data_IF_455502433679
#
_entry.id   IF_455502433679
#
_cell.length_a   1.000
_cell.length_b   1.000
_cell.length_c   1.000
_cell.angle_alpha   90.00
_cell.angle_beta   90.00
_cell.angle_gamma   90.00
#
_symmetry.space_group_name_H-M   'P 1'
#
loop_
_entity.id
_entity.type
_entity.pdbx_description
1 polymer ?
#
# COMPACT_ATOMS: atom_id res chain seq x y z
N UNK A 1 11.36 -70.86 54.37
CA UNK A 1 11.91 -69.40 54.29
C UNK A 1 12.67 -69.34 52.61
N UNK A 2 13.72 -70.35 52.96
CA UNK A 2 14.75 -70.69 51.57
C UNK A 2 13.32 -70.78 50.19
N UNK A 3 12.72 -71.40 50.07
CA UNK A 3 11.69 -71.51 49.21
C UNK A 3 11.42 -70.10 48.60
N UNK A 4 11.09 -69.29 49.51
CA UNK A 4 10.14 -68.22 49.14
C UNK A 4 11.53 -66.97 48.72
N UNK A 5 12.70 -67.19 49.56
CA UNK A 5 13.54 -66.33 49.24
C UNK A 5 14.03 -66.45 47.33
N UNK A 6 14.64 -68.13 47.20
CA UNK A 6 14.41 -68.11 45.95
C UNK A 6 13.55 -67.83 45.24
N UNK A 7 12.29 -67.85 45.17
CA UNK A 7 10.98 -67.73 43.90
C UNK A 7 11.11 -65.95 44.04
N UNK A 8 11.60 -65.49 44.85
CA UNK A 8 11.46 -63.50 45.17
C UNK A 8 12.63 -63.36 44.58
N UNK A 9 14.17 -63.63 44.67
CA UNK A 9 15.12 -63.55 43.88
C UNK A 9 15.46 -64.18 42.47
N UNK A 10 14.32 -65.04 41.84
CA UNK A 10 13.86 -65.40 40.12
C UNK A 10 13.25 -64.49 39.93
N UNK A 11 12.32 -64.10 40.80
CA UNK A 11 11.22 -63.05 39.87
C UNK A 11 11.86 -61.21 39.87
N UNK A 12 12.33 -61.25 40.30
CA UNK A 12 13.63 -59.66 40.77
C UNK A 12 14.50 -60.01 39.36
N UNK A 13 15.02 -60.90 39.56
CA UNK A 13 15.92 -61.45 37.89
C UNK A 13 15.56 -61.14 36.86
N UNK A 14 13.94 -62.00 36.63
CA UNK A 14 13.37 -61.72 35.52
C UNK A 14 12.34 -60.31 35.39
N UNK A 15 12.02 -59.23 36.16
CA UNK A 15 11.73 -58.07 35.84
C UNK A 15 12.86 -57.29 35.47
N UNK A 16 14.17 -57.38 36.25
CA UNK A 16 15.38 -56.96 35.96
C UNK A 16 15.65 -57.40 34.13
N UNK A 17 15.88 -58.22 33.87
CA UNK A 17 15.73 -58.97 32.17
C UNK A 17 14.23 -57.91 31.66
N UNK A 18 13.64 -58.14 32.05
CA UNK A 18 12.32 -57.37 31.24
C UNK A 18 12.87 -55.91 31.20
N UNK A 19 13.27 -55.00 32.06
CA UNK A 19 13.20 -54.17 32.22
C UNK A 19 14.69 -53.60 30.89
N UNK A 20 15.28 -53.92 31.17
CA UNK A 20 16.83 -54.28 30.21
C UNK A 20 16.02 -54.69 28.91
N UNK A 21 14.74 -55.51 28.26
CA UNK A 21 14.50 -55.55 26.95
C UNK A 21 14.04 -54.47 26.09
N UNK A 22 13.36 -53.91 27.61
CA UNK A 22 12.19 -52.96 27.42
C UNK A 22 12.92 -51.60 27.04
N UNK A 23 14.24 -51.32 27.41
CA UNK A 23 15.34 -50.12 27.70
C UNK A 23 16.19 -50.29 25.72
N UNK A 24 16.30 -51.67 25.27
CA UNK A 24 16.73 -51.93 24.46
C UNK A 24 15.58 -51.74 23.41
N UNK A 25 14.21 -52.28 23.27
CA UNK A 25 12.86 -51.70 22.98
C UNK A 25 12.97 -50.72 22.64
N UNK A 26 13.12 -49.40 23.26
CA UNK A 26 12.86 -48.33 23.44
C UNK A 26 13.99 -47.10 22.48
N UNK A 27 15.03 -48.04 22.86
CA UNK A 27 16.49 -47.67 22.20
C UNK A 27 16.42 -47.83 20.68
N UNK A 28 15.34 -48.78 20.15
CA UNK A 28 15.62 -49.06 19.05
C UNK A 28 13.96 -48.48 17.98
N UNK A 29 13.56 -48.38 18.94
CA UNK A 29 12.02 -47.29 18.23
C UNK A 29 12.58 -46.16 18.14
N UNK A 30 12.78 -45.52 19.07
CA UNK A 30 13.71 -44.13 18.80
C UNK A 30 14.97 -43.88 17.69
N UNK A 31 15.62 -44.91 17.34
CA UNK A 31 16.21 -45.07 16.08
C UNK A 31 15.69 -45.08 15.30
N UNK A 32 14.78 -45.70 15.04
CA UNK A 32 13.35 -46.09 13.86
C UNK A 32 13.28 -44.67 13.55
N UNK A 33 12.41 -44.12 14.99
CA UNK A 33 11.49 -42.77 14.82
C UNK A 33 12.69 -41.34 14.20
N UNK A 34 14.13 -41.61 14.46
CA UNK A 34 15.17 -40.91 14.07
C UNK A 34 15.08 -40.67 12.50
N UNK A 35 15.25 -42.06 12.02
CA UNK A 35 15.37 -42.48 10.60
C UNK A 35 14.50 -41.98 9.92
N UNK A 36 13.14 -42.06 10.05
CA UNK A 36 12.00 -41.47 9.30
C UNK A 36 12.01 -40.01 9.84
N UNK A 37 12.20 -39.58 10.57
CA UNK A 37 12.51 -38.22 10.56
C UNK A 37 13.95 -36.96 9.70
N UNK A 38 15.13 -38.27 9.83
CA UNK A 38 16.12 -37.76 9.07
C UNK A 38 15.65 -37.40 7.39
N UNK A 39 14.87 -38.94 6.84
CA UNK A 39 14.41 -38.93 5.55
C UNK A 39 13.13 -38.17 4.68
N UNK A 40 12.25 -37.67 5.94
CA UNK A 40 11.08 -36.38 6.02
C UNK A 40 12.05 -35.17 5.35
N UNK A 41 13.36 -34.63 6.58
CA UNK A 41 14.32 -33.57 6.29
C UNK A 41 14.73 -33.55 4.82
N UNK A 42 15.19 -35.09 4.65
CA UNK A 42 16.01 -34.64 3.28
C UNK A 42 14.84 -34.68 2.14
N UNK A 43 13.68 -34.98 2.23
CA UNK A 43 12.73 -34.66 1.50
C UNK A 43 12.13 -33.50 1.57
N UNK A 44 12.03 -32.69 2.51
CA UNK A 44 11.67 -31.37 2.17
C UNK A 44 12.40 -30.70 1.63
N UNK A 45 13.94 -30.60 2.26
CA UNK A 45 14.69 -29.79 1.39
C UNK A 45 15.05 -30.00 -0.16
N UNK A 46 15.09 -31.47 -0.26
CA UNK A 46 15.22 -31.64 -2.03
C UNK A 46 14.18 -30.68 -2.74
N UNK A 47 12.69 -30.93 -2.05
CA UNK A 47 11.51 -29.76 -2.67
C UNK A 47 11.75 -28.42 -2.33
N UNK A 48 12.62 -27.65 -1.16
CA UNK A 48 12.67 -26.57 -1.22
C UNK A 48 13.86 -25.58 -1.98
N UNK A 49 14.79 -26.90 -2.30
CA UNK A 49 16.14 -26.23 -3.57
C UNK A 49 15.33 -27.01 -4.57
N UNK A 50 14.22 -27.00 -5.05
CA UNK A 50 13.21 -27.06 -6.30
C UNK A 50 12.51 -25.91 -6.58
N UNK A 51 11.80 -25.14 -5.92
CA UNK A 51 11.06 -24.00 -5.36
C UNK A 51 12.12 -23.57 -5.96
N UNK A 52 13.34 -22.90 -4.99
CA UNK A 52 14.03 -22.22 -4.66
C UNK A 52 14.79 -22.14 -6.56
N UNK A 53 15.12 -23.02 -6.85
CA UNK A 53 15.42 -23.03 -8.66
C UNK A 53 14.26 -22.55 -9.76
N UNK A 54 12.85 -23.01 -9.05
CA UNK A 54 11.99 -22.43 -10.08
C UNK A 54 11.61 -20.59 -9.74
N UNK A 55 11.58 -20.61 -9.07
CA UNK A 55 11.48 -19.15 -8.14
C UNK A 55 12.50 -18.18 -8.89
N UNK A 56 13.95 -19.05 -8.87
CA UNK A 56 15.34 -18.05 -9.97
C UNK A 56 15.13 -18.12 -11.28
N UNK A 57 14.34 -18.77 -11.80
CA UNK A 57 14.28 -18.81 -13.09
C UNK A 57 12.68 -18.23 -13.81
N UNK A 58 11.63 -18.00 -12.80
CA UNK A 58 10.53 -17.41 -12.93
C UNK A 58 11.29 -15.59 -12.94
N UNK A 59 11.92 -15.34 -11.62
CA UNK A 59 12.47 -13.98 -11.77
C UNK A 59 13.65 -13.74 -12.73
N UNK A 60 14.14 -14.43 -13.40
CA UNK A 60 15.37 -14.32 -14.66
C UNK A 60 14.64 -14.06 -15.57
N UNK A 61 12.91 -14.94 -16.00
CA UNK A 61 12.71 -14.72 -16.88
C UNK A 61 11.57 -12.98 -17.16
N UNK A 62 11.26 -12.85 -15.93
CA UNK A 62 10.69 -11.57 -16.03
C UNK A 62 11.66 -10.42 -15.84
N UNK A 63 12.65 -10.24 -15.25
CA UNK A 63 13.74 -9.55 -15.32
C UNK A 63 14.57 -9.09 -17.15
N UNK A 64 14.22 -10.36 -17.74
CA UNK A 64 14.40 -10.13 -19.14
C UNK A 64 13.37 -9.34 -19.88
N UNK A 65 12.44 -9.82 -19.90
CA UNK A 65 11.04 -9.09 -20.41
C UNK A 65 10.85 -7.77 -20.24
N UNK A 66 11.49 -7.13 -18.38
CA UNK A 66 11.65 -5.63 -18.17
C UNK A 66 12.36 -5.16 -18.50
N UNK A 67 13.57 -5.88 -18.61
CA UNK A 67 15.03 -4.71 -19.45
C UNK A 67 14.73 -4.85 -21.22
N UNK A 68 14.24 -5.47 -21.34
CA UNK A 68 13.76 -5.55 -23.20
C UNK A 68 12.62 -4.83 -23.62
N UNK A 69 11.58 -4.54 -22.28
CA UNK A 69 10.17 -3.29 -22.00
C UNK A 69 11.20 -2.05 -22.28
N UNK A 70 11.93 -1.81 -21.08
CA UNK A 70 12.85 0.02 -20.74
C UNK A 70 13.72 -0.20 -21.74
N UNK A 71 13.96 -0.97 -22.71
CA UNK A 71 15.14 -0.58 -23.78
C UNK A 71 13.90 0.00 -25.47
N UNK A 72 12.79 -0.68 -25.01
CA UNK A 72 12.03 -0.11 -26.09
C UNK A 72 11.63 1.33 -25.62
N UNK A 73 11.16 1.33 -24.34
CA UNK A 73 11.06 2.82 -23.77
C UNK A 73 11.76 3.90 -23.92
N UNK A 74 12.67 3.25 -23.89
CA UNK A 74 14.07 4.67 -23.75
C UNK A 74 14.27 4.73 -25.14
N UNK A 75 13.96 4.23 -26.18
CA UNK A 75 14.31 4.01 -27.41
C UNK A 75 12.84 5.13 -27.89
N UNK A 76 12.18 4.90 -27.61
CA UNK A 76 11.10 6.03 -27.72
C UNK A 76 11.64 7.37 -26.91
N UNK A 77 11.67 7.79 -26.03
CA UNK A 77 11.99 8.50 -25.04
C UNK A 77 13.03 9.35 -25.93
N UNK A 78 14.05 8.37 -26.52
CA UNK A 78 15.31 9.07 -27.27
C UNK A 78 14.78 10.48 -28.54
N UNK A 79 13.76 9.21 -29.47
CA UNK A 79 12.78 9.81 -30.95
C UNK A 79 12.36 11.19 -30.16
N UNK A 80 11.28 11.24 -29.04
CA UNK A 80 10.35 12.29 -28.73
C UNK A 80 11.11 13.56 -28.47
N UNK A 81 12.14 13.43 -27.34
CA UNK A 81 13.28 14.44 -26.98
C UNK A 81 14.00 14.60 -27.87
N UNK A 82 14.52 13.97 -28.60
CA UNK A 82 15.36 14.41 -30.07
C UNK A 82 14.80 15.62 -30.94
N UNK A 83 12.84 15.08 -31.10
CA UNK A 83 11.99 16.05 -31.72
C UNK A 83 12.06 17.29 -31.07
N UNK A 84 11.63 17.00 -29.84
CA UNK A 84 11.54 18.03 -28.79
C UNK A 84 12.89 19.53 -29.24
N UNK A 85 14.09 19.11 -28.90
CA UNK A 85 15.15 20.12 -29.01
C UNK A 85 15.12 20.12 -30.83
N UNK A 86 14.91 19.63 -31.87
CA UNK A 86 14.98 20.49 -33.50
C UNK A 86 13.75 21.31 -33.20
N UNK A 87 12.94 21.42 -32.88
CA UNK A 87 11.95 22.17 -32.84
C UNK A 87 11.48 23.41 -31.78
N UNK A 88 12.68 22.95 -30.72
CA UNK A 88 12.66 24.45 -29.96
C UNK A 88 13.95 24.70 -30.81
N UNK A 89 15.28 24.41 -30.69
CA UNK A 89 16.18 25.17 -31.86
C UNK A 89 15.50 26.10 -32.78
N UNK A 90 14.18 25.24 -33.52
CA UNK A 90 13.85 25.92 -34.89
C UNK A 90 12.72 27.03 -34.55
N UNK A 91 12.70 27.17 -33.35
CA UNK A 91 11.49 28.16 -32.83
C UNK A 91 12.41 29.67 -32.68
N UNK A 92 13.78 29.14 -32.06
CA UNK A 92 14.43 30.29 -31.98
C UNK A 92 15.22 31.47 -32.99
N UNK A 93 15.72 29.99 -34.38
CA UNK A 93 16.85 30.50 -34.97
C UNK A 93 16.08 30.33 -36.29
N UNK A 94 14.71 29.48 -36.69
CA UNK A 94 14.64 28.87 -38.18
C UNK A 94 13.67 29.67 -38.39
N UNK A 95 13.23 29.73 -39.87
CA UNK A 95 12.10 30.49 -40.58
C UNK A 95 11.07 29.42 -40.13
N UNK A 96 10.05 30.34 -40.26
CA UNK A 96 8.42 29.77 -40.51
C UNK A 96 8.20 28.82 -41.08
N UNK A 97 8.57 28.88 -42.19
CA UNK A 97 8.81 27.50 -43.60
C UNK A 97 9.54 25.97 -42.16
N UNK A 98 10.90 26.56 -41.92
CA UNK A 98 11.50 25.19 -41.72
C UNK A 98 10.62 24.54 -40.27
N UNK A 99 10.03 25.61 -39.54
CA UNK A 99 9.44 25.04 -38.33
C UNK A 99 8.45 24.18 -38.97
N UNK A 100 7.67 24.36 -39.80
CA UNK A 100 6.24 24.35 -40.54
C UNK A 100 6.33 22.73 -40.82
N UNK A 101 7.75 22.33 -41.52
CA UNK A 101 8.41 21.36 -41.78
C UNK A 101 8.76 20.26 -40.92
N UNK A 102 9.39 20.71 -39.88
CA UNK A 102 9.95 19.80 -38.58
C UNK A 102 8.58 19.41 -37.67
N UNK A 103 7.43 20.23 -37.54
CA UNK A 103 6.13 20.10 -36.91
C UNK A 103 5.66 18.95 -37.70
N UNK A 104 5.58 18.56 -38.95
CA UNK A 104 4.86 17.89 -40.18
C UNK A 104 5.64 16.43 -39.97
N UNK A 105 6.61 16.26 -40.09
CA UNK A 105 7.78 15.43 -39.18
C UNK A 105 8.10 14.88 -38.72
N UNK A 106 7.49 15.88 -37.13
CA UNK A 106 7.61 15.15 -35.52
C UNK A 106 6.25 14.60 -35.49
N UNK A 107 5.24 15.03 -35.86
CA UNK A 107 3.35 13.89 -36.40
C UNK A 107 3.32 13.20 -36.85
N UNK A 108 4.45 12.05 -37.75
CA UNK A 108 4.37 11.17 -38.07
C UNK A 108 5.16 9.71 -37.34
N UNK A 109 6.52 10.74 -36.33
CA UNK A 109 6.85 10.07 -35.49
C UNK A 109 5.98 10.06 -34.70
N UNK A 110 5.47 10.42 -33.89
CA UNK A 110 4.34 10.84 -32.91
C UNK A 110 3.31 9.99 -32.95
N UNK A 111 2.48 9.52 -34.17
CA UNK A 111 2.03 8.52 -34.70
C UNK A 111 2.54 6.90 -34.51
N UNK A 112 3.78 6.91 -35.15
CA UNK A 112 4.35 5.95 -34.96
C UNK A 112 5.10 5.38 -33.10
N UNK A 113 5.45 6.40 -32.61
CA UNK A 113 5.46 6.45 -31.11
C UNK A 113 4.24 5.59 -30.19
N UNK A 114 2.71 6.64 -30.57
CA UNK A 114 1.55 5.66 -30.17
C UNK A 114 1.59 5.18 -30.34
N UNK A 115 1.81 4.40 -31.63
CA UNK A 115 1.54 2.68 -31.90
C UNK A 115 1.79 1.56 -30.99
N UNK A 116 3.37 1.96 -30.72
CA UNK A 116 4.36 0.96 -30.17
C UNK A 116 4.08 1.36 -28.80
N UNK A 117 3.44 1.89 -27.90
CA UNK A 117 3.09 2.54 -26.67
C UNK A 117 1.95 1.79 -26.56
N UNK A 118 1.42 1.45 -27.44
CA UNK A 118 -0.34 1.74 -27.36
C UNK A 118 -0.03 -0.45 -27.21
N UNK A 119 0.71 -1.13 -27.90
CA UNK A 119 1.36 -2.09 -28.19
C UNK A 119 1.67 -2.54 -26.83
N UNK A 120 2.71 -1.94 -26.21
CA UNK A 120 3.50 -2.53 -25.12
C UNK A 120 2.44 -2.26 -23.87
N UNK A 121 1.34 -1.42 -23.91
CA UNK A 121 0.63 -1.08 -22.64
C UNK A 121 -0.48 -2.10 -22.96
N UNK A 122 -1.06 -2.88 -24.35
CA UNK A 122 -2.16 -3.50 -24.43
C UNK A 122 -1.25 -5.33 -24.07
N UNK A 123 0.02 -5.26 -24.18
CA UNK A 123 0.56 -6.87 -23.80
C UNK A 123 1.05 -6.73 -22.21
N UNK A 124 0.81 -5.78 -21.41
CA UNK A 124 1.40 -6.01 -20.22
C UNK A 124 0.16 -6.44 -19.21
N UNK A 125 0.56 -7.58 -18.96
CA UNK A 125 -0.24 -8.56 -17.30
C UNK A 125 0.89 -8.52 -16.26
N UNK A 126 0.20 -7.96 -15.11
CA UNK A 126 0.72 -8.20 -14.24
C UNK A 126 0.70 -9.37 -13.74
N UNK A 127 1.64 -9.92 -12.95
CA UNK A 127 2.40 -10.85 -12.39
C UNK A 127 2.43 -11.26 -10.98
N UNK A 128 1.19 -12.34 -10.36
CA UNK A 128 1.58 -12.64 -9.04
C UNK A 128 1.96 -14.22 -9.25
N UNK A 129 2.66 -14.36 -7.77
CA UNK A 129 2.82 -15.64 -7.55
C UNK A 129 2.30 -15.68 -6.30
N UNK A 130 1.91 -17.05 -6.42
CA UNK A 130 0.64 -17.68 -5.01
C UNK A 130 1.37 -19.08 -4.73
N UNK A 131 2.33 -19.27 -3.48
CA UNK A 131 2.41 -20.28 -2.71
C UNK A 131 1.47 -21.10 -2.05
N UNK A 132 1.26 -22.26 -2.76
CA UNK A 132 0.61 -23.45 -1.68
C UNK A 132 1.04 -24.65 -0.79
N UNK A 133 0.77 -24.57 0.23
CA UNK A 133 1.34 -25.78 0.68
C UNK A 133 0.31 -26.80 0.95
N UNK A 134 0.44 -28.21 0.66
CA UNK A 134 -0.40 -29.10 0.58
C UNK A 134 -0.36 -30.01 -0.27
N UNK A 135 -0.50 -31.45 -0.02
CA UNK A 135 -0.31 -32.44 -0.80
C UNK A 135 -0.82 -32.75 -1.79
N UNK A 136 -0.15 -32.12 -3.45
CA UNK A 136 -0.95 -31.99 -4.36
C UNK A 136 -0.91 -33.61 -4.74
N UNK A 137 -2.00 -33.89 -5.03
CA UNK A 137 -2.44 -35.47 -5.71
C UNK A 137 -1.65 -36.02 -7.13
N UNK A 138 -1.32 -34.67 -7.80
CA UNK A 138 -0.69 -34.83 -9.29
C UNK A 138 0.70 -35.12 -8.82
N UNK A 139 1.34 -34.65 -8.38
CA UNK A 139 2.75 -34.13 -8.03
C UNK A 139 3.52 -34.65 -7.19
N UNK A 140 2.96 -34.84 -6.07
CA UNK A 140 3.45 -35.25 -5.12
C UNK A 140 4.26 -34.39 -3.94
N UNK A 141 4.61 -33.34 -4.03
CA UNK A 141 5.00 -32.20 -3.54
C UNK A 141 4.60 -31.92 -2.66
N UNK A 142 5.11 -31.52 -1.84
CA UNK A 142 4.61 -30.73 -0.49
C UNK A 142 4.33 -29.18 -0.73
N UNK A 143 4.68 -28.99 -1.12
CA UNK A 143 4.66 -27.82 -1.76
C UNK A 143 4.96 -26.81 -3.42
N UNK A 144 3.87 -26.19 -3.98
CA UNK A 144 3.72 -25.47 -5.10
C UNK A 144 4.07 -24.07 -5.04
N UNK A 145 4.66 -24.02 -6.63
CA UNK A 145 4.57 -21.77 -6.69
C UNK A 145 4.26 -21.93 -7.80
N UNK A 146 3.04 -20.89 -7.76
CA UNK A 146 2.39 -20.84 -9.22
C UNK A 146 2.09 -19.58 -9.63
N UNK A 147 2.87 -19.19 -11.04
CA UNK A 147 2.73 -17.81 -11.20
C UNK A 147 1.34 -17.79 -12.37
N UNK A 148 1.01 -16.45 -12.23
CA UNK A 148 -0.65 -16.04 -12.43
C UNK A 148 -0.01 -15.01 -13.61
N UNK A 149 -0.83 -14.80 -14.60
CA UNK A 149 -0.26 -13.21 -15.10
C UNK A 149 -1.83 -12.84 -15.30
N UNK A 150 -2.12 -11.54 -15.14
CA UNK A 150 -3.59 -11.09 -15.40
C UNK A 150 -3.39 -10.16 -15.69
N UNK A 151 -4.08 -10.03 -17.06
CA UNK A 151 -4.19 -8.85 -17.93
C UNK A 151 -4.45 -7.54 -17.27
N UNK A 152 -3.51 -6.26 -17.02
CA UNK A 152 -4.10 -5.30 -17.14
C UNK A 152 -4.11 -4.25 -17.93
N UNK A 153 -5.16 -3.08 -18.10
CA UNK A 153 -5.48 -1.83 -19.40
C UNK A 153 -4.70 -0.72 -18.40
N UNK A 154 -3.02 -0.56 -18.58
CA UNK A 154 -2.72 0.69 -18.99
C UNK A 154 -3.65 2.00 -19.65
N UNK A 155 -4.04 2.70 -18.82
CA UNK A 155 -4.63 4.02 -19.80
C UNK A 155 -3.41 4.90 -19.80
N UNK A 156 -3.28 5.48 -21.15
CA UNK A 156 -2.23 6.34 -21.48
C UNK A 156 -3.17 7.58 -21.91
N UNK A 157 -2.81 8.93 -21.71
CA UNK A 157 -3.37 9.87 -22.57
C UNK A 157 -2.70 9.88 -23.89
N UNK A 158 -3.93 10.08 -24.86
CA UNK A 158 -3.13 9.55 -26.48
C UNK A 158 -2.47 11.12 -26.85
N UNK A 159 -0.77 10.61 -27.41
CA UNK A 159 -0.26 11.68 -27.93
C UNK A 159 -0.74 12.79 -28.92
N UNK A 160 -1.69 12.17 -29.97
CA UNK A 160 -2.37 13.03 -30.47
C UNK A 160 -3.76 13.95 -30.32
N UNK A 161 -4.11 13.03 -29.36
CA UNK A 161 -5.22 14.13 -29.00
C UNK A 161 -4.48 15.72 -27.79
N UNK A 162 -3.42 15.12 -27.03
CA UNK A 162 -2.16 16.26 -26.96
C UNK A 162 -1.52 17.05 -27.80
N UNK A 163 -1.03 16.48 -28.57
CA UNK A 163 -0.69 17.83 -29.64
C UNK A 163 -1.52 18.17 -30.27
N UNK A 164 -3.09 17.87 -31.06
CA UNK A 164 -4.24 18.68 -31.62
C UNK A 164 -4.33 19.99 -30.85
N UNK A 165 -4.35 19.32 -29.21
CA UNK A 165 -4.85 20.28 -28.20
C UNK A 165 -3.79 21.24 -28.18
N UNK A 166 -2.50 20.86 -28.12
CA UNK A 166 -1.68 22.41 -28.20
C UNK A 166 -1.54 23.30 -29.85
N UNK A 167 -1.78 22.51 -30.72
CA UNK A 167 -2.29 23.32 -31.71
C UNK A 167 -3.19 23.93 -31.58
N UNK A 168 -4.59 23.92 -31.10
CA UNK A 168 -5.53 24.33 -31.00
C UNK A 168 -4.98 26.16 -29.87
N UNK A 169 -4.44 25.27 -28.97
CA UNK A 169 -3.79 26.13 -28.00
C UNK A 169 -3.13 27.70 -28.76
N UNK A 170 -2.18 27.30 -29.70
CA UNK A 170 -1.43 28.06 -30.36
C UNK A 170 -2.29 28.82 -31.15
N UNK A 171 -2.95 28.61 -31.68
CA UNK A 171 -3.60 29.18 -32.91
C UNK A 171 -4.93 29.83 -32.07
N UNK A 172 -5.55 30.00 -30.75
CA UNK A 172 -6.12 30.61 -30.31
C UNK A 172 -5.25 31.77 -28.84
N UNK A 173 -4.09 31.63 -29.06
CA UNK A 173 -2.77 32.75 -28.60
C UNK A 173 -2.40 33.64 -29.68
N UNK A 174 -2.44 33.10 -31.30
CA UNK A 174 -2.33 34.13 -32.18
C UNK A 174 -3.43 35.10 -32.80
N UNK A 175 -4.84 34.83 -31.72
CA UNK A 175 -6.22 35.79 -32.19
C UNK A 175 -5.96 36.94 -30.78
N UNK A 176 -4.65 36.61 -29.74
CA UNK A 176 -5.33 37.29 -29.13
C UNK A 176 -4.49 38.48 -28.30
N UNK A 177 -3.61 39.24 -29.69
CA UNK A 177 -2.88 40.54 -29.59
C UNK A 177 -3.98 41.66 -30.64
N UNK A 178 -5.25 41.87 -29.84
CA UNK A 178 -5.78 42.58 -29.58
C UNK A 178 -6.84 42.73 -28.18
N UNK A 179 -5.96 43.47 -27.16
CA UNK A 179 -7.66 43.80 -26.08
C UNK A 179 -6.94 43.17 -24.77
N UNK A 180 -6.64 44.30 -23.73
CA UNK A 180 -6.42 43.47 -22.52
C UNK A 180 -7.37 43.16 -21.58
N UNK A 181 -6.20 42.54 -20.49
CA UNK A 181 -6.58 42.10 -19.02
C UNK A 181 -8.34 42.30 -18.63
N UNK A 182 -8.39 40.79 -18.21
CA UNK A 182 -8.82 40.59 -16.34
C UNK A 182 -8.42 38.87 -16.42
N UNK A 183 -7.81 38.70 -15.08
CA UNK A 183 -7.02 37.52 -14.65
C UNK A 183 -7.92 36.44 -14.62
N UNK A 184 -7.90 35.21 -14.81
CA UNK A 184 -8.99 34.36 -14.63
C UNK A 184 -7.48 32.80 -14.50
N UNK A 185 -6.98 32.49 -13.18
CA UNK A 185 -6.32 31.78 -13.21
C UNK A 185 -6.85 30.18 -14.38
N UNK A 186 -7.26 30.24 -14.80
CA UNK A 186 -7.27 28.13 -15.27
C UNK A 186 -6.15 27.87 -14.73
N UNK A 187 -6.57 26.93 -13.76
CA UNK A 187 -6.32 25.48 -13.36
C UNK A 187 -6.68 24.83 -14.53
N UNK A 188 -5.03 24.14 -15.17
CA UNK A 188 -5.16 23.39 -16.20
C UNK A 188 -5.49 21.42 -15.36
N UNK A 189 -6.55 20.77 -15.56
CA UNK A 189 -7.20 19.82 -15.10
C UNK A 189 -6.32 18.64 -15.99
N UNK A 190 -5.27 18.23 -15.14
CA UNK A 190 -5.19 16.72 -15.56
C UNK A 190 -6.27 15.99 -14.92
N UNK A 191 -6.47 14.94 -15.42
CA UNK A 191 -7.81 13.96 -15.20
C UNK A 191 -6.82 13.19 -13.90
N UNK A 192 -7.10 13.73 -13.03
CA UNK A 192 -6.99 12.84 -11.00
C UNK A 192 -8.29 13.48 -10.73
N UNK A 193 -9.02 12.56 -10.19
CA UNK A 193 -10.20 12.88 -9.64
C UNK A 193 -9.60 14.36 -8.19
N UNK A 194 -10.46 14.90 -8.51
CA UNK A 194 -9.70 16.27 -7.50
C UNK A 194 -10.28 16.12 -5.77
N UNK A 195 -9.00 16.27 -4.77
CA UNK A 195 -9.38 15.73 -3.56
C UNK A 195 -10.97 15.78 -3.02
N UNK A 196 -11.87 16.62 -2.97
CA UNK A 196 -13.28 17.27 -3.14
C UNK A 196 -13.67 15.22 -3.67
N UNK A 197 -13.84 15.10 -4.79
CA UNK A 197 -14.33 13.78 -5.34
C UNK A 197 -13.38 12.84 -4.67
N UNK A 198 -12.41 12.49 -4.39
CA UNK A 198 -11.90 11.17 -3.77
C UNK A 198 -12.62 11.29 -2.49
N UNK A 199 -12.62 12.44 -1.48
CA UNK A 199 -13.37 12.21 -0.09
C UNK A 199 -14.70 12.04 -0.37
N UNK A 200 -15.36 12.04 -1.28
CA UNK A 200 -16.98 12.10 -1.90
C UNK A 200 -17.08 10.11 -1.82
N UNK A 201 -16.22 9.88 -3.02
CA UNK A 201 -16.12 8.22 -3.15
C UNK A 201 -15.67 7.35 -2.06
N UNK A 202 -14.49 8.01 -1.48
CA UNK A 202 -14.31 7.30 -0.02
C UNK A 202 -15.35 6.94 1.00
N UNK A 203 -15.92 8.10 1.30
CA UNK A 203 -17.37 8.57 1.81
C UNK A 203 -18.53 7.69 1.12
N UNK A 204 -18.80 7.74 -0.07
CA UNK A 204 -19.50 6.84 -0.52
C UNK A 204 -18.90 4.94 -0.17
N UNK A 205 -18.02 4.96 -0.65
CA UNK A 205 -17.52 3.45 -0.36
C UNK A 205 -17.39 2.92 1.62
N UNK A 206 -17.26 3.63 1.73
CA UNK A 206 -17.11 3.40 3.33
C UNK A 206 -18.22 3.75 4.66
N UNK A 207 -18.84 4.57 4.31
CA UNK A 207 -19.96 4.85 4.81
C UNK A 207 -21.30 4.63 4.34
N UNK A 208 -21.78 4.69 3.08
CA UNK A 208 -22.88 4.93 2.44
C UNK A 208 -23.02 2.66 2.02
N UNK A 209 -22.08 2.70 1.08
CA UNK A 209 -22.01 1.45 0.77
C UNK A 209 -21.64 0.10 1.90
N UNK A 210 -20.78 0.58 2.84
CA UNK A 210 -20.40 0.05 3.72
C UNK A 210 -19.13 -1.61 3.39
N UNK A 211 -18.68 -1.08 2.34
CA UNK A 211 -17.95 -2.41 1.11
C UNK A 211 -16.84 -2.74 2.68
N UNK A 212 -16.21 -3.91 1.91
CA UNK A 212 -15.20 -4.52 2.45
C UNK A 212 -13.52 -3.92 2.47
N UNK A 213 -12.84 -3.66 3.39
CA UNK A 213 -11.56 -3.72 3.19
C UNK A 213 -11.11 -3.41 1.81
N UNK A 214 -11.02 -4.98 1.18
CA UNK A 214 -10.31 -5.60 -0.30
C UNK A 214 -10.87 -4.45 -1.31
N UNK A 215 -12.52 -4.29 -1.05
CA UNK A 215 -13.27 -3.50 -2.42
C UNK A 215 -12.56 -2.20 -1.95
N UNK A 216 -12.17 -1.71 -1.05
CA UNK A 216 -11.50 -0.24 -0.71
C UNK A 216 -10.53 -0.28 -1.29
N UNK A 217 -8.94 -1.22 -0.70
CA UNK A 217 -8.05 -1.23 -1.89
C UNK A 217 -8.22 -1.29 -2.89
N UNK A 218 -8.85 -2.34 -3.96
CA UNK A 218 -9.01 -2.37 -5.42
C UNK A 218 -9.46 -0.96 -5.91
N UNK A 219 -10.64 -0.38 -5.07
CA UNK A 219 -10.87 1.03 -5.78
C UNK A 219 -10.19 2.08 -5.30
N UNK A 220 -9.19 1.95 -4.59
CA UNK A 220 -7.61 3.14 -4.26
C UNK A 220 -6.89 3.07 -5.12
N UNK A 221 -6.62 1.67 -5.50
CA UNK A 221 -5.16 1.58 -6.35
C UNK A 221 -5.76 1.30 -8.02
N UNK A 222 -7.07 1.10 -8.09
CA UNK A 222 -7.62 1.72 -9.73
C UNK A 222 -7.93 3.11 -9.84
N UNK A 223 -7.90 4.01 -8.83
CA UNK A 223 -8.47 5.41 -9.15
C UNK A 223 -7.41 6.38 -8.73
N UNK A 224 -6.24 5.91 -7.67
CA UNK A 224 -5.94 7.04 -7.38
C UNK A 224 -4.17 6.63 -7.96
N UNK A 225 -3.43 7.52 -7.69
CA UNK A 225 -1.99 6.74 -8.51
C UNK A 225 -1.31 7.22 -7.22
N UNK A 226 0.05 6.32 -6.73
CA UNK A 226 0.65 6.07 -5.81
C UNK A 226 1.68 7.92 -5.32
N UNK A 227 1.80 8.75 -5.93
CA UNK A 227 1.51 10.28 -5.54
C UNK A 227 0.34 10.59 -4.76
N UNK A 228 -0.75 10.75 -4.83
CA UNK A 228 -1.90 10.98 -4.94
C UNK A 228 -2.42 10.15 -3.13
N UNK A 229 -1.80 9.08 -3.44
CA UNK A 229 -2.18 8.01 -2.22
C UNK A 229 -1.02 8.77 -0.89
N UNK A 230 0.35 9.25 -0.77
CA UNK A 230 1.49 9.67 -0.36
C UNK A 230 1.25 11.31 -0.02
N UNK A 231 0.15 11.88 -0.56
CA UNK A 231 0.22 12.99 -0.38
C UNK A 231 -0.86 13.79 1.25
N UNK A 232 -0.46 14.89 1.67
CA UNK A 232 -1.09 14.93 2.99
C UNK A 232 -2.83 14.96 2.87
N UNK A 233 -3.31 15.52 1.75
CA UNK A 233 -4.99 15.81 1.68
C UNK A 233 -5.61 14.32 1.63
N UNK A 234 -5.08 14.17 1.17
CA UNK A 234 -5.40 12.28 0.91
C UNK A 234 -5.25 11.39 2.02
N UNK A 235 -4.27 11.72 2.75
CA UNK A 235 -4.49 11.13 4.21
C UNK A 235 -5.40 11.95 5.31
N UNK A 236 -5.25 13.19 5.30
CA UNK A 236 -6.38 13.90 5.89
C UNK A 236 -8.09 13.46 5.74
N UNK A 237 -8.31 13.02 3.91
CA UNK A 237 -9.71 12.47 3.42
C UNK A 237 -9.61 11.57 4.12
N UNK A 238 -8.80 10.54 4.16
CA UNK A 238 -9.20 9.10 4.30
C UNK A 238 -9.67 8.92 5.43
N UNK A 239 -8.52 9.71 6.68
CA UNK A 239 -8.89 9.63 8.19
C UNK A 239 -10.38 10.10 8.55
N UNK A 240 -10.39 11.86 7.85
CA UNK A 240 -12.10 12.54 7.77
C UNK A 240 -13.26 11.08 7.92
N UNK A 241 -12.99 10.61 6.47
CA UNK A 241 -14.13 9.56 6.02
C UNK A 241 -14.33 8.27 7.57
N UNK A 242 -13.01 7.57 7.51
CA UNK A 242 -13.19 6.60 8.37
C UNK A 242 -13.70 6.78 10.10
N UNK A 243 -13.18 8.16 10.86
CA UNK A 243 -13.74 9.13 11.75
C UNK A 243 -14.95 9.02 11.91
N UNK A 244 -15.69 9.91 10.53
CA UNK A 244 -16.63 10.51 10.54
C UNK A 244 -17.94 9.28 10.74
N UNK A 245 -17.72 7.86 9.96
CA UNK A 245 -18.32 6.82 10.27
C UNK A 245 -18.23 6.19 11.40
N UNK A 246 -17.30 6.46 12.06
CA UNK A 246 -17.48 5.66 13.96
C UNK A 246 -18.20 6.96 14.63
N UNK A 247 -18.92 8.20 14.36
CA UNK A 247 -19.04 8.84 15.06
C UNK A 247 -20.58 8.64 14.57
N UNK A 248 -21.54 8.77 15.56
CA UNK A 248 -23.37 8.84 15.83
C UNK A 248 -23.40 10.01 16.31
N UNK A 249 -24.81 10.52 15.85
CA UNK A 249 -25.40 11.62 16.68
C UNK A 249 -24.84 12.94 16.28
N UNK A 250 -25.67 14.08 16.61
CA UNK A 250 -24.94 15.33 16.32
C UNK A 250 -24.73 16.31 17.52
N UNK A 251 -24.16 17.26 17.35
CA UNK A 251 -23.44 18.01 18.36
C UNK A 251 -23.14 17.82 19.37
N UNK A 252 -23.22 17.90 20.75
CA UNK A 252 -22.88 17.46 22.05
C UNK A 252 -22.98 16.23 22.07
N UNK A 253 -24.46 15.54 21.69
CA UNK A 253 -24.66 13.80 21.48
C UNK A 253 -23.68 13.40 21.09
N UNK A 254 -22.87 13.65 19.76
CA UNK A 254 -22.09 12.91 19.16
C UNK A 254 -21.37 11.58 20.37
N UNK A 255 -21.04 10.70 19.68
CA UNK A 255 -20.38 9.53 20.47
C UNK A 255 -19.77 8.32 19.23
N UNK A 256 -18.74 8.14 19.80
CA UNK A 256 -17.69 7.58 18.83
C UNK A 256 -18.21 5.84 18.75
N UNK A 257 -18.23 4.98 17.70
CA UNK A 257 -17.89 3.71 17.86
C UNK A 257 -16.86 3.01 17.75
N UNK A 258 -16.08 2.58 18.41
CA UNK A 258 -14.54 2.29 18.33
C UNK A 258 -14.52 0.91 17.05
N UNK A 259 -15.51 0.60 17.43
CA UNK A 259 -15.08 -0.77 16.67
C UNK A 259 -15.50 -0.65 15.38
N UNK A 260 -15.69 0.50 14.50
CA UNK A 260 -15.81 0.94 13.24
C UNK A 260 -14.81 1.66 12.95
N UNK A 261 -13.96 2.31 14.13
CA UNK A 261 -12.50 2.43 13.69
C UNK A 261 -12.11 1.08 13.53
N UNK A 262 -11.64 0.57 14.62
CA UNK A 262 -11.06 -1.03 14.41
C UNK A 262 -11.31 -1.40 13.14
N UNK A 263 -12.84 -1.49 12.47
CA UNK A 263 -12.65 -2.00 11.23
C UNK A 263 -11.97 -1.65 10.11
N UNK A 264 -11.58 -0.80 9.96
CA UNK A 264 -10.77 -0.33 8.59
C UNK A 264 -9.41 0.42 9.29
N UNK A 265 -8.87 -0.32 10.45
CA UNK A 265 -7.66 0.03 10.86
C UNK A 265 -6.54 -0.63 9.71
N UNK A 266 -6.65 -1.36 9.29
CA UNK A 266 -5.87 -2.48 7.86
C UNK A 266 -5.61 -1.18 7.30
N UNK A 267 -6.41 -0.35 6.62
CA UNK A 267 -6.21 0.40 5.63
C UNK A 267 -5.63 1.73 5.65
N UNK A 268 -6.10 2.59 7.19
CA UNK A 268 -5.21 3.38 7.90
C UNK A 268 -3.45 2.87 7.82
N UNK A 269 -3.10 1.89 8.62
CA UNK A 269 -1.66 1.64 8.54
C UNK A 269 -0.99 1.48 7.29
N UNK A 270 -1.80 0.61 6.68
CA UNK A 270 -1.57 0.46 4.93
C UNK A 270 -0.92 1.84 4.62
N UNK A 271 -1.49 2.72 4.45
CA UNK A 271 -1.74 4.35 4.01
C UNK A 271 -0.72 5.30 4.58
N UNK A 272 -0.51 5.25 5.68
CA UNK A 272 -0.06 5.79 6.95
C UNK A 272 1.51 5.28 6.68
N UNK A 273 1.46 4.20 7.09
CA UNK A 273 3.25 4.06 6.40
C UNK A 273 3.82 4.15 7.94
N UNK A 274 3.19 4.13 9.04
CA UNK A 274 3.81 4.76 10.24
C UNK A 274 5.08 5.94 10.38
N UNK A 275 4.51 6.91 8.93
CA UNK A 275 5.46 7.90 8.91
C UNK A 275 5.04 9.18 9.42
N UNK A 276 6.18 9.58 10.43
CA UNK A 276 5.63 10.70 11.34
C UNK A 276 5.31 12.21 10.81
N UNK A 277 4.81 12.20 9.23
CA UNK A 277 4.35 13.38 8.91
C UNK A 277 2.83 12.99 8.70
N UNK A 278 2.75 11.97 8.23
CA UNK A 278 1.28 11.23 8.04
C UNK A 278 0.39 11.12 8.80
N UNK A 279 1.09 10.83 10.47
CA UNK A 279 0.48 10.43 11.19
C UNK A 279 -0.21 12.15 12.26
N UNK A 280 1.16 13.10 11.68
CA UNK A 280 0.61 14.50 12.03
C UNK A 280 -0.48 15.22 11.28
N UNK A 281 -0.13 14.88 9.70
CA UNK A 281 -1.94 15.13 8.99
C UNK A 281 -2.82 14.38 9.43
N UNK A 282 -2.95 13.09 9.77
CA UNK A 282 -4.27 12.68 11.00
C UNK A 282 -4.44 12.96 11.90
N UNK A 283 -3.84 13.51 12.88
CA UNK A 283 -4.20 14.32 13.82
C UNK A 283 -4.49 16.13 13.57
N UNK A 284 -4.50 16.26 12.82
CA UNK A 284 -4.71 17.63 11.98
C UNK A 284 -6.37 17.42 11.31
N UNK A 285 -6.38 16.59 10.48
CA UNK A 285 -7.78 16.52 10.59
C UNK A 285 -9.31 15.77 11.27
N UNK A 286 -8.34 15.10 12.68
CA UNK A 286 -9.28 14.92 13.87
C UNK A 286 -9.64 15.92 14.28
N UNK A 287 -8.53 16.99 14.50
CA UNK A 287 -8.86 18.50 14.57
C UNK A 287 -9.94 18.92 14.50
N UNK A 288 -9.44 19.13 13.05
CA UNK A 288 -10.75 19.55 11.98
C UNK A 288 -12.03 19.29 11.62
N UNK A 289 -11.98 17.63 12.18
CA UNK A 289 -13.56 16.75 12.30
C UNK A 289 -13.72 17.25 13.84
N UNK A 290 -13.56 16.96 14.49
CA UNK A 290 -13.95 17.10 16.18
C UNK A 290 -14.75 19.04 16.02
N UNK A 291 -13.85 20.09 15.37
CA UNK A 291 -14.39 21.37 15.19
C UNK A 291 -15.41 21.43 14.61
N UNK A 292 -15.44 20.82 13.34
CA UNK A 292 -16.75 21.18 12.96
C UNK A 292 -17.58 20.38 13.20
N UNK A 293 -17.86 19.63 14.62
CA UNK A 293 -18.80 18.75 14.78
C UNK A 293 -19.71 19.84 16.80
N UNK A 294 -18.58 20.73 16.80
CA UNK A 294 -18.76 21.57 17.53
C UNK A 294 -18.43 21.39 19.36
N UNK A 295 -16.63 20.13 19.03
CA UNK A 295 -16.18 19.47 20.14
C UNK A 295 -17.14 19.04 21.07
N UNK A 296 -18.37 17.77 20.29
CA UNK A 296 -18.95 17.19 21.41
C UNK A 296 -17.46 16.15 22.45
N UNK A 297 -18.05 16.05 23.82
CA UNK A 297 -17.64 15.60 25.01
C UNK A 297 -16.89 14.22 24.67
N UNK A 298 -15.92 13.77 24.97
CA UNK A 298 -15.25 12.75 24.79
C UNK A 298 -14.80 11.80 23.62
N UNK A 299 -15.29 12.57 22.60
CA UNK A 299 -15.29 11.99 20.97
C UNK A 299 -13.57 12.54 20.72
N UNK A 300 -13.10 13.12 20.99
CA UNK A 300 -11.59 13.15 20.59
C UNK A 300 -10.53 12.08 21.48
N UNK A 301 -11.15 12.49 22.59
CA UNK A 301 -10.63 11.74 23.46
C UNK A 301 -10.04 10.11 22.99
N UNK A 302 -11.78 9.53 22.72
CA UNK A 302 -11.92 8.24 22.82
C UNK A 302 -11.37 7.44 21.03
N UNK A 303 -11.23 8.56 20.11
CA UNK A 303 -10.67 8.60 18.91
C UNK A 303 -9.23 8.37 19.42
N UNK A 304 -8.17 9.33 19.77
CA UNK A 304 -7.16 9.23 20.42
C UNK A 304 -6.72 7.78 21.14
N UNK A 305 -7.27 7.78 21.94
CA UNK A 305 -7.54 6.24 22.86
C UNK A 305 -7.55 5.20 21.76
N UNK A 306 -8.08 5.28 20.64
CA UNK A 306 -8.33 4.01 19.42
C UNK A 306 -7.06 3.94 18.78
N UNK A 307 -6.52 5.45 18.26
CA UNK A 307 -5.64 5.37 17.28
C UNK A 307 -4.20 5.07 17.82
N UNK A 308 -4.20 5.40 19.14
CA UNK A 308 -2.82 4.92 19.93
C UNK A 308 -2.95 3.41 19.87
N UNK A 309 -4.27 2.77 20.80
CA UNK A 309 -3.98 0.98 20.94
C UNK A 309 -3.75 0.19 19.71
N UNK A 310 -4.41 0.94 18.81
CA UNK A 310 -3.78 0.05 17.22
C UNK A 310 -2.69 0.32 16.57
N UNK A 311 -1.64 1.29 17.34
CA UNK A 311 -0.34 1.49 16.80
C UNK A 311 -0.21 2.38 15.59
N UNK A 312 -1.58 3.06 15.02
CA UNK A 312 -2.02 4.10 13.76
C UNK A 312 -0.97 5.19 13.93
N UNK A 313 -0.65 5.62 15.35
CA UNK A 313 -0.56 6.98 15.68
C UNK A 313 0.40 7.01 16.65
N UNK A 314 1.86 7.04 16.54
CA UNK A 314 2.82 6.94 17.74
C UNK A 314 2.36 8.01 18.19
N UNK A 315 3.50 8.24 20.11
CA UNK A 315 3.71 8.89 21.01
C UNK A 315 3.67 10.42 20.23
N UNK A 316 5.33 10.20 19.58
CA UNK A 316 6.27 11.10 18.91
C UNK A 316 5.12 12.28 17.99
N UNK A 317 4.38 11.27 17.34
CA UNK A 317 3.08 12.45 16.98
C UNK A 317 2.41 12.67 17.73
N UNK A 318 2.11 12.49 18.55
CA UNK A 318 1.01 13.18 19.66
C UNK A 318 1.73 14.26 20.42
N UNK A 319 3.20 14.26 20.36
CA UNK A 319 3.73 15.18 21.19
C UNK A 319 3.78 16.29 20.10
N UNK A 320 4.45 15.99 18.86
CA UNK A 320 5.06 17.06 17.99
C UNK A 320 3.25 18.02 17.56
N UNK A 321 2.21 17.18 17.41
CA UNK A 321 0.87 17.92 17.24
C UNK A 321 0.46 18.66 18.30
N UNK A 322 0.79 18.40 19.80
CA UNK A 322 0.65 19.02 20.77
C UNK A 322 1.29 20.40 20.63
N UNK A 323 2.87 20.36 20.34
CA UNK A 323 4.23 21.39 20.50
C UNK A 323 3.73 21.91 19.11
N UNK A 324 2.82 21.73 18.27
CA UNK A 324 3.13 22.56 16.94
C UNK A 324 2.34 24.61 17.02
N UNK A 325 3.40 25.29 16.54
CA UNK A 325 2.54 26.53 16.81
C UNK A 325 2.44 27.13 14.80
N UNK A 326 2.41 26.04 14.27
CA UNK A 326 2.10 26.62 12.93
C UNK A 326 0.48 27.31 12.95
N UNK A 327 0.53 28.18 12.51
CA UNK A 327 -0.93 29.36 12.25
C UNK A 327 -1.56 28.49 11.11
N UNK A 328 -1.43 28.12 10.34
CA UNK A 328 -2.47 27.28 9.45
C UNK A 328 -3.48 26.06 9.98
N UNK A 329 -2.40 25.48 10.94
CA UNK A 329 -3.10 24.11 11.66
C UNK A 329 -3.52 24.59 13.29
N UNK A 330 -3.80 25.96 13.80
CA UNK A 330 -4.69 26.40 15.09
C UNK A 330 -5.64 26.02 15.44
N UNK A 331 -6.53 25.88 13.96
CA UNK A 331 -8.12 25.87 14.08
C UNK A 331 -8.51 24.89 14.30
N UNK A 332 -9.44 25.30 15.95
CA UNK A 332 -10.11 24.26 16.73
C UNK A 332 -9.05 23.56 18.01
N UNK A 333 -7.94 23.81 17.82
CA UNK A 333 -6.80 23.33 18.88
C UNK A 333 -6.80 23.69 20.13
N UNK A 334 -7.22 25.01 20.48
CA UNK A 334 -7.27 25.28 21.53
C UNK A 334 -8.27 24.46 22.82
N UNK A 335 -9.38 24.34 21.79
CA UNK A 335 -10.89 23.30 22.69
C UNK A 335 -9.84 22.00 22.75
N UNK A 336 -9.18 21.48 21.26
CA UNK A 336 -9.07 20.00 21.06
C UNK A 336 -8.03 19.93 22.64
N UNK A 337 -6.96 20.62 22.82
CA UNK A 337 -5.93 20.35 23.82
C UNK A 337 -6.72 20.23 25.09
N UNK A 338 -7.83 21.06 25.29
CA UNK A 338 -8.66 20.78 26.73
C UNK A 338 -9.36 19.58 26.66
N UNK A 339 -9.48 18.96 25.64
CA UNK A 339 -10.54 17.74 25.39
C UNK A 339 -9.50 16.81 25.93
N UNK A 340 -8.38 16.88 25.96
CA UNK A 340 -7.26 15.33 25.74
C UNK A 340 -6.43 15.56 26.96
N UNK A 341 -6.45 16.56 27.43
CA UNK A 341 -5.24 16.75 28.70
C UNK A 341 -4.87 15.42 29.65
N UNK A 342 -5.97 14.97 29.57
CA UNK A 342 -6.59 13.70 30.53
C UNK A 342 -5.18 12.40 29.73
N UNK A 343 -5.31 12.39 28.59
CA UNK A 343 -4.85 11.61 27.45
C UNK A 343 -3.42 11.85 27.85
N UNK A 344 -2.94 13.30 27.43
CA UNK A 344 -1.13 13.47 27.65
C UNK A 344 -0.76 13.47 29.05
N UNK A 345 -1.64 13.46 29.52
CA UNK A 345 -1.05 13.36 31.51
C UNK A 345 -0.67 11.51 31.46
N UNK A 346 -1.68 10.80 30.82
CA UNK A 346 -1.50 9.48 30.90
C UNK A 346 0.08 8.80 30.09
N UNK A 347 -0.07 9.30 28.82
CA UNK A 347 1.08 9.29 28.44
C UNK A 347 2.23 9.51 29.38
N UNK A 348 2.51 10.54 29.93
CA UNK A 348 3.41 10.94 30.81
C UNK A 348 3.86 10.03 31.85
N UNK A 349 2.57 10.07 32.27
CA UNK A 349 2.89 8.92 33.47
C UNK A 349 3.02 7.61 33.34
N UNK A 350 2.65 7.07 32.37
CA UNK A 350 3.15 5.54 31.55
C UNK A 350 5.09 5.75 31.58
N UNK A 351 5.53 6.80 30.93
CA UNK A 351 6.67 7.19 30.66
C UNK A 351 7.70 7.46 31.92
N UNK A 352 7.07 7.85 32.58
CA UNK A 352 8.06 8.21 33.91
C UNK A 352 7.77 7.39 35.31
N UNK A 353 7.48 5.87 34.61
CA UNK A 353 7.02 4.25 35.59
C UNK A 353 8.57 4.17 35.43
N UNK A 354 9.67 3.65 36.40
CA UNK A 354 10.63 3.20 36.82
C UNK A 354 10.01 1.74 36.06
N UNK A 355 11.36 1.12 35.28
CA UNK A 355 10.90 0.32 34.45
C UNK A 355 11.59 -1.05 35.80
N UNK A 356 10.34 -1.52 36.19
CA UNK A 356 10.40 -2.23 37.52
C UNK A 356 10.68 -3.91 36.71
#
# INVERSE_FOLDING_TARGET
>A
MDNALKILTELTENREKNLKKFEDCETDILKQVNNVKEQMIKQIDKHERTVIKDLSTMRQRNEAKLNEEKADLAELIAQVQEGKEQIEFLKEHGSKNQLFLALKKQENKIKATESRLQKLTSTYKDTKLTFYSGRDSKTKSIFSVVESSTPCTIKHKSLMLQQAQAEIEIESKKKSDCTNNYGSKLTMSTSGMTLETIQDELHDLIVVKAVRNEDIFDWIEANLDHYTTKDNNFIRALMTVVCSSAIKGRGKMATVDPRRVHARDVILQKYFDHQLEFELQTLYALQALVHKLDHPPKVLRTLFDVLYDEDIISEDAFTKWEGNANPTEQEGKEIAMKCVVQFFTWIREANDAPDE
#
